data_IF_346420904319
#
_entry.id   IF_346420904319
#
_cell.length_a   1.000
_cell.length_b   1.000
_cell.length_c   1.000
_cell.angle_alpha   90.00
_cell.angle_beta   90.00
_cell.angle_gamma   90.00
#
_symmetry.space_group_name_H-M   'P 1'
#
loop_
_entity.id
_entity.type
_entity.pdbx_description
1 polymer ?
#
# COMPACT_ATOMS: atom_id res chain seq x y z
N UNK A 1 0.76 -20.80 0.42
CA UNK A 1 2.13 -21.29 -0.30
C UNK A 1 2.79 -19.49 -0.03
N UNK A 2 4.19 -19.53 0.53
CA UNK A 2 5.18 -18.43 0.90
C UNK A 2 5.33 -18.06 0.16
N UNK A 3 5.93 -15.87 1.13
CA UNK A 3 6.45 -15.09 0.54
C UNK A 3 7.84 -15.61 0.00
N UNK A 4 8.20 -15.26 -0.90
CA UNK A 4 9.86 -15.42 -1.25
C UNK A 4 10.62 -14.52 -1.10
N UNK A 5 11.53 -14.07 -0.30
CA UNK A 5 12.05 -12.81 0.36
C UNK A 5 13.72 -13.59 0.15
N UNK A 6 14.49 -12.11 0.30
CA UNK A 6 16.12 -12.42 0.33
C UNK A 6 15.82 -12.92 2.00
N UNK A 7 16.82 -14.03 2.02
CA UNK A 7 17.17 -14.45 3.14
C UNK A 7 17.55 -14.07 4.44
N UNK A 8 17.98 -12.70 4.42
CA UNK A 8 19.05 -11.92 5.53
C UNK A 8 18.17 -11.02 6.07
N UNK A 9 16.66 -10.84 5.26
CA UNK A 9 15.68 -9.51 5.25
C UNK A 9 15.24 -9.17 6.74
N UNK A 10 15.38 -8.47 7.77
CA UNK A 10 14.92 -8.25 9.46
C UNK A 10 13.59 -8.40 9.57
N UNK A 11 12.66 -8.36 8.80
CA UNK A 11 11.20 -9.01 8.15
C UNK A 11 11.20 -10.34 8.53
N UNK A 12 12.04 -10.96 8.67
CA UNK A 12 11.66 -12.63 8.19
C UNK A 12 11.37 -13.00 9.56
N UNK A 13 11.85 -12.49 11.00
CA UNK A 13 12.24 -12.82 12.15
C UNK A 13 10.93 -12.55 12.58
N UNK A 14 10.16 -11.60 12.58
CA UNK A 14 8.93 -11.18 12.78
C UNK A 14 7.91 -11.75 12.46
N UNK A 15 7.81 -11.95 11.01
CA UNK A 15 7.00 -13.15 10.39
C UNK A 15 7.02 -14.56 10.53
N UNK A 16 7.99 -15.13 11.10
CA UNK A 16 8.20 -16.36 11.81
C UNK A 16 8.00 -16.29 13.25
N UNK A 17 8.11 -15.09 14.45
CA UNK A 17 7.31 -14.99 14.73
C UNK A 17 6.20 -14.95 15.70
N UNK A 18 5.38 -14.72 14.37
CA UNK A 18 3.90 -14.79 14.24
C UNK A 18 3.38 -15.96 13.00
N UNK A 19 3.90 -16.90 13.21
CA UNK A 19 3.98 -18.01 12.34
C UNK A 19 3.53 -18.21 11.27
N UNK A 20 3.80 -17.28 10.26
CA UNK A 20 3.77 -16.52 8.84
C UNK A 20 5.16 -17.36 8.11
N UNK A 21 4.41 -18.26 7.50
CA UNK A 21 5.38 -19.34 6.86
C UNK A 21 6.17 -18.15 5.58
N UNK A 22 7.72 -18.15 5.81
CA UNK A 22 8.87 -17.56 4.72
C UNK A 22 9.42 -18.88 3.72
N UNK A 23 9.11 -18.79 2.73
CA UNK A 23 10.13 -19.64 2.09
C UNK A 23 11.51 -18.85 1.43
N UNK A 24 12.64 -19.99 2.16
CA UNK A 24 14.05 -19.37 1.84
C UNK A 24 14.45 -19.22 -0.10
N UNK A 25 14.83 -18.51 -0.47
CA UNK A 25 15.05 -18.37 -1.64
C UNK A 25 15.31 -20.16 -2.42
N UNK A 26 16.46 -20.66 -1.84
CA UNK A 26 16.92 -22.42 -1.95
C UNK A 26 15.77 -23.59 -1.96
N UNK A 27 14.61 -22.86 -1.55
CA UNK A 27 13.72 -23.61 -1.09
C UNK A 27 12.80 -23.66 -2.66
N UNK A 28 12.60 -22.04 -3.01
CA UNK A 28 11.68 -21.97 -3.82
C UNK A 28 12.17 -21.82 -5.15
N UNK A 29 13.70 -21.76 -5.25
CA UNK A 29 14.12 -22.54 -6.81
C UNK A 29 13.91 -23.98 -6.74
N UNK A 30 13.42 -25.03 -5.91
CA UNK A 30 13.02 -26.06 -6.30
C UNK A 30 11.89 -27.03 -6.84
N UNK A 31 11.23 -25.62 -7.10
CA UNK A 31 9.42 -25.27 -7.35
C UNK A 31 9.17 -25.32 -8.85
N UNK A 32 8.69 -25.95 -9.65
CA UNK A 32 8.46 -26.09 -11.11
C UNK A 32 6.88 -24.81 -10.98
N UNK A 33 7.19 -23.57 -10.23
CA UNK A 33 6.00 -22.71 -10.25
C UNK A 33 6.54 -20.91 -10.48
N UNK A 34 5.83 -20.91 -11.70
CA UNK A 34 6.34 -19.00 -12.01
C UNK A 34 6.02 -18.45 -10.74
N UNK A 35 7.01 -18.03 -9.84
CA UNK A 35 6.34 -16.97 -8.71
C UNK A 35 6.05 -15.78 -9.36
N UNK A 36 4.64 -14.91 -8.28
CA UNK A 36 3.87 -13.25 -9.21
C UNK A 36 5.57 -12.73 -8.28
N UNK A 37 5.91 -11.65 -9.22
CA UNK A 37 6.73 -10.93 -9.06
C UNK A 37 5.99 -9.60 -8.68
N UNK A 38 6.38 -8.89 -7.40
CA UNK A 38 6.02 -7.57 -6.86
C UNK A 38 6.83 -6.66 -6.70
N UNK A 39 6.84 -5.85 -6.92
CA UNK A 39 7.54 -4.51 -6.08
C UNK A 39 6.90 -3.65 -5.28
N UNK A 40 7.46 -3.21 -4.23
CA UNK A 40 7.04 -2.46 -3.32
C UNK A 40 8.22 -1.18 -2.93
N UNK A 41 7.16 -0.35 -4.04
CA UNK A 41 7.82 1.31 -3.92
C UNK A 41 7.60 1.90 -2.33
N UNK A 42 9.01 1.89 -1.35
CA UNK A 42 8.64 2.01 -0.42
C UNK A 42 9.12 3.35 0.06
N UNK A 43 8.23 4.42 0.05
CA UNK A 43 8.14 5.66 0.62
C UNK A 43 8.11 6.24 1.91
N UNK A 44 7.83 5.07 2.59
CA UNK A 44 8.05 5.35 4.31
C UNK A 44 9.35 5.33 5.07
N UNK A 45 9.41 6.01 5.94
CA UNK A 45 10.56 6.77 6.57
C UNK A 45 11.47 5.36 7.75
N UNK A 46 10.01 4.66 8.15
CA UNK A 46 10.16 3.74 8.81
C UNK A 46 9.84 2.33 7.66
N UNK A 47 10.99 2.19 7.05
CA UNK A 47 11.13 1.18 5.92
C UNK A 47 11.07 -0.27 6.92
N UNK A 48 11.36 -0.50 7.71
CA UNK A 48 11.65 -2.07 8.07
C UNK A 48 9.90 -2.44 8.64
N UNK A 49 9.03 -1.70 9.42
CA UNK A 49 8.04 -1.73 9.85
C UNK A 49 7.09 -1.81 8.74
N UNK A 50 7.29 -1.10 8.09
CA UNK A 50 6.09 -1.10 6.68
C UNK A 50 6.55 -2.09 5.81
N UNK A 51 7.73 -2.96 5.21
CA UNK A 51 8.00 -3.99 5.06
C UNK A 51 7.44 -5.03 5.78
N UNK A 52 7.28 -5.21 6.96
CA UNK A 52 7.01 -5.85 8.10
C UNK A 52 5.78 -6.17 7.47
N UNK A 53 4.56 -5.10 7.75
CA UNK A 53 3.11 -4.83 7.55
C UNK A 53 2.59 -5.25 6.78
N UNK A 54 3.81 -4.93 5.28
CA UNK A 54 2.92 -5.59 4.00
C UNK A 54 3.96 -7.21 3.29
N UNK A 55 4.44 -7.61 4.35
CA UNK A 55 4.90 -8.85 3.85
C UNK A 55 3.81 -9.94 4.68
N UNK A 56 3.71 -9.30 5.75
CA UNK A 56 2.46 -10.24 6.45
C UNK A 56 0.94 -10.31 5.25
N UNK A 57 0.43 -8.71 5.13
CA UNK A 57 -0.55 -9.15 3.88
C UNK A 57 -0.10 -9.83 2.85
N UNK A 58 0.90 -9.73 2.08
CA UNK A 58 1.08 -11.04 1.08
C UNK A 58 1.18 -12.17 1.69
N UNK A 59 1.76 -13.04 3.10
CA UNK A 59 1.63 -13.87 3.14
C UNK A 59 0.51 -14.78 3.42
N UNK A 60 -1.01 -14.46 3.51
CA UNK A 60 -2.07 -15.33 3.51
C UNK A 60 -2.75 -15.70 2.22
N UNK A 61 -2.03 -15.59 0.81
CA UNK A 61 -2.29 -16.66 -0.22
C UNK A 61 -1.38 -17.96 -0.53
N UNK A 62 -2.40 -19.06 -1.24
CA UNK A 62 -1.96 -19.51 -2.08
C UNK A 62 -0.70 -19.80 -3.18
N UNK A 63 -0.81 -18.61 -3.64
CA UNK A 63 -0.01 -17.76 -4.65
C UNK A 63 1.58 -17.97 -4.24
N UNK A 64 2.96 -18.24 -4.54
CA UNK A 64 3.96 -18.09 -4.37
C UNK A 64 4.09 -16.38 -5.01
N UNK A 65 5.08 -15.51 -4.44
CA UNK A 65 4.53 -14.01 -4.53
C UNK A 65 6.59 -13.72 -4.30
N UNK A 66 7.11 -13.22 -4.96
CA UNK A 66 8.83 -12.90 -4.69
C UNK A 66 8.54 -11.46 -4.45
N UNK A 67 9.23 -10.75 -3.70
CA UNK A 67 8.73 -9.72 -3.35
C UNK A 67 10.42 -8.50 -3.28
N UNK A 68 10.48 -7.48 -4.18
CA UNK A 68 11.24 -6.35 -4.73
C UNK A 68 11.09 -4.95 -3.74
N UNK A 69 12.16 -5.18 -3.32
CA UNK A 69 11.93 -3.27 -2.76
C UNK A 69 12.42 -2.26 -3.21
N UNK A 70 11.82 -1.37 -3.34
CA UNK A 70 12.09 0.00 -4.21
C UNK A 70 12.12 1.07 -3.64
N UNK A 71 13.43 2.02 -3.58
CA UNK A 71 13.75 3.19 -3.36
C UNK A 71 13.79 4.32 -4.15
N UNK A 72 13.56 5.75 -3.57
CA UNK A 72 13.84 6.76 -4.58
C UNK A 72 15.52 7.04 -4.40
N UNK A 73 15.93 7.09 -5.86
CA UNK A 73 17.19 7.36 -5.46
C UNK A 73 17.59 8.39 -5.59
N UNK A 74 16.73 9.67 -5.60
CA UNK A 74 16.27 10.90 -5.57
C UNK A 74 16.55 11.71 -3.87
N UNK A 75 16.25 10.73 -3.42
CA UNK A 75 15.82 10.66 -1.53
C UNK A 75 17.02 10.13 -0.82
N UNK A 76 17.26 10.76 0.26
CA UNK A 76 17.77 10.10 1.17
C UNK A 76 17.17 9.52 2.78
N UNK A 77 16.87 8.77 2.39
CA UNK A 77 16.18 8.16 3.92
C UNK A 77 16.66 8.35 4.93
N UNK A 78 16.67 9.02 6.10
CA UNK A 78 17.37 9.44 7.31
C UNK A 78 16.78 8.72 8.64
N UNK A 79 16.13 7.72 8.59
CA UNK A 79 15.39 6.63 9.18
C UNK A 79 15.79 5.03 9.42
N UNK A 80 16.43 4.96 7.78
CA UNK A 80 16.93 3.48 7.65
C UNK A 80 18.47 3.56 7.83
N UNK A 81 19.12 2.42 7.85
CA UNK A 81 20.48 2.21 8.02
C UNK A 81 21.32 2.16 6.15
N UNK A 82 21.81 2.90 5.49
CA UNK A 82 22.40 3.06 4.84
C UNK A 82 23.03 1.29 4.14
N UNK A 83 23.12 0.46 4.91
CA UNK A 83 23.10 -1.03 4.88
C UNK A 83 22.49 -1.55 4.65
N UNK A 84 21.25 -1.75 5.44
CA UNK A 84 20.00 -2.22 4.87
C UNK A 84 19.39 -1.81 3.47
N UNK A 85 19.41 -0.67 3.38
CA UNK A 85 19.23 0.18 1.94
C UNK A 85 19.75 -0.37 0.78
N UNK A 86 21.38 -0.36 0.65
CA UNK A 86 22.27 -1.27 0.24
C UNK A 86 21.93 -2.19 -0.49
N UNK A 87 21.64 -3.52 0.62
CA UNK A 87 21.57 -4.77 1.34
C UNK A 87 20.22 -5.57 0.26
N UNK A 88 18.70 -4.82 0.14
CA UNK A 88 17.48 -4.96 0.43
C UNK A 88 16.77 -3.70 -0.11
N UNK A 89 17.18 -2.88 -1.27
CA UNK A 89 16.24 -2.28 -1.82
C UNK A 89 17.21 -2.07 -3.40
N UNK A 90 16.29 -1.72 -4.56
CA UNK A 90 16.77 -2.07 -5.37
C UNK A 90 16.46 0.16 -6.06
N UNK A 91 17.20 0.72 -6.91
CA UNK A 91 17.00 1.92 -7.39
C UNK A 91 15.85 1.75 -8.66
N UNK A 92 15.28 2.77 -9.29
CA UNK A 92 14.04 3.04 -10.17
C UNK A 92 15.05 2.65 -11.36
N UNK A 93 16.59 2.78 -11.72
CA UNK A 93 17.73 2.59 -12.95
C UNK A 93 18.00 0.80 -12.86
N UNK A 94 17.66 0.51 -11.87
CA UNK A 94 17.81 -1.09 -11.33
C UNK A 94 16.82 -2.49 -12.41
N UNK A 95 15.53 -1.39 -12.16
CA UNK A 95 14.39 -2.48 -12.46
C UNK A 95 13.71 -2.23 -13.48
N UNK A 96 14.01 -0.52 -13.87
CA UNK A 96 13.35 0.06 -15.58
C UNK A 96 13.22 -0.93 -16.46
N UNK A 97 14.16 -1.93 -16.89
CA UNK A 97 14.04 -2.63 -18.00
C UNK A 97 13.20 -3.77 -17.52
N UNK A 98 13.04 -4.10 -16.47
CA UNK A 98 12.02 -5.33 -16.24
C UNK A 98 10.23 -5.24 -15.93
N UNK A 99 10.06 -6.16 -15.86
CA UNK A 99 8.61 -5.75 -15.68
C UNK A 99 7.91 -6.71 -14.46
N UNK A 100 6.43 -6.34 -13.78
CA UNK A 100 6.29 -7.15 -12.89
C UNK A 100 4.49 -7.76 -13.25
N UNK A 101 4.27 -8.74 -12.35
CA UNK A 101 2.96 -8.82 -12.18
C UNK A 101 2.07 -7.45 -11.85
N UNK A 102 2.95 -7.17 -9.95
CA UNK A 102 2.23 -5.96 -8.90
C UNK A 102 3.04 -5.68 -8.84
N UNK A 103 2.54 -3.65 -8.02
CA UNK A 103 3.39 -3.35 -7.61
C UNK A 103 2.84 -2.71 -6.97
N UNK A 104 3.30 -2.17 -5.80
CA UNK A 104 2.86 -1.17 -4.07
C UNK A 104 3.64 -0.22 -4.13
N UNK A 105 2.81 1.11 -4.32
CA UNK A 105 3.41 2.35 -3.72
C UNK A 105 2.44 2.66 -2.54
N UNK A 106 3.62 2.86 -1.56
CA UNK A 106 3.37 3.57 -0.17
C UNK A 106 2.89 4.66 0.64
N UNK A 107 2.42 4.68 1.51
CA UNK A 107 2.09 6.31 1.62
C UNK A 107 3.53 7.37 1.93
N UNK A 108 3.60 8.26 2.37
CA UNK A 108 5.11 9.12 2.47
C UNK A 108 4.34 10.44 3.70
N UNK A 109 5.26 10.65 5.17
CA UNK A 109 4.56 11.34 5.80
C UNK A 109 5.01 12.75 5.12
N UNK A 110 4.69 13.29 3.98
CA UNK A 110 5.04 14.52 3.15
C UNK A 110 3.74 15.06 2.92
N UNK A 111 2.33 14.82 3.13
CA UNK A 111 1.27 15.07 2.73
C UNK A 111 0.89 16.29 2.49
N UNK A 112 1.57 17.24 3.70
CA UNK A 112 1.11 19.11 3.81
C UNK A 112 1.94 19.63 3.03
N UNK A 113 2.19 19.08 1.69
CA UNK A 113 3.40 19.74 1.02
C UNK A 113 2.60 19.64 -0.45
N UNK A 114 2.69 20.59 -1.08
CA UNK A 114 2.26 20.55 -2.47
C UNK A 114 3.14 19.50 -3.30
N UNK A 115 2.66 18.32 -3.84
CA UNK A 115 3.07 17.14 -4.86
C UNK A 115 4.69 17.77 -5.56
N UNK A 116 4.54 19.14 -6.27
CA UNK A 116 5.69 19.26 -6.63
C UNK A 116 6.70 20.11 -6.20
N UNK A 117 6.28 20.30 -4.98
CA UNK A 117 7.39 20.79 -3.51
C UNK A 117 7.89 19.69 -3.08
N UNK A 118 7.77 17.92 -3.59
CA UNK A 118 8.17 16.67 -2.89
C UNK A 118 9.56 16.34 -3.69
N UNK A 119 10.22 16.67 -2.76
CA UNK A 119 12.03 16.19 -3.65
C UNK A 119 12.20 15.10 -4.77
N UNK A 120 11.70 14.59 -4.44
CA UNK A 120 11.77 13.19 -5.12
C UNK A 120 10.26 12.87 -6.57
N UNK A 121 8.90 14.09 -6.34
CA UNK A 121 8.40 14.60 -7.51
C UNK A 121 8.49 14.00 -8.25
N UNK A 122 9.53 14.19 -9.58
CA UNK A 122 9.86 14.03 -10.46
C UNK A 122 9.97 12.43 -10.59
N UNK A 123 11.14 11.61 -9.84
CA UNK A 123 11.84 10.61 -9.83
C UNK A 123 10.04 9.70 -9.47
N UNK A 124 9.33 9.78 -9.04
CA UNK A 124 8.02 9.25 -8.60
C UNK A 124 7.21 9.16 -10.06
N UNK A 125 6.74 10.75 -10.83
CA UNK A 125 6.05 10.63 -11.78
C UNK A 125 6.86 9.30 -12.84
N UNK A 126 8.14 9.40 -13.06
CA UNK A 126 8.51 8.76 -14.04
C UNK A 126 8.31 7.00 -13.91
N UNK A 127 8.42 6.91 -12.14
CA UNK A 127 7.88 5.31 -12.19
C UNK A 127 6.76 5.27 -11.98
N UNK A 128 5.50 6.26 -11.83
CA UNK A 128 4.20 6.03 -12.15
C UNK A 128 3.78 5.64 -13.61
N UNK A 129 4.43 6.99 -14.75
CA UNK A 129 4.18 6.55 -16.19
C UNK A 129 4.83 5.05 -16.46
N UNK A 130 5.79 4.58 -16.16
CA UNK A 130 7.03 3.27 -16.24
C UNK A 130 5.72 1.78 -16.15
N UNK A 131 4.81 2.32 -14.74
CA UNK A 131 4.42 1.53 -14.34
C UNK A 131 2.74 0.67 -15.39
N UNK A 132 2.49 1.67 -15.93
CA UNK A 132 1.60 1.34 -17.09
C UNK A 132 1.76 0.91 -17.85
N UNK A 133 3.06 0.56 -18.18
CA UNK A 133 3.16 -0.32 -19.48
C UNK A 133 4.39 -1.40 -19.13
N UNK A 134 4.90 -1.25 -17.66
CA UNK A 134 5.24 -2.67 -17.30
C UNK A 134 5.23 -3.75 -16.23
N UNK A 135 3.63 -2.74 -15.48
CA UNK A 135 3.46 -3.87 -13.80
C UNK A 135 2.07 -3.89 -14.58
N UNK A 136 1.44 -5.08 -14.25
CA UNK A 136 -0.42 -5.64 -14.46
C UNK A 136 -1.13 -4.99 -13.59
N UNK A 137 -0.85 -4.38 -12.31
CA UNK A 137 -1.48 -3.96 -11.78
C UNK A 137 -0.63 -3.29 -10.44
N UNK A 138 -0.81 -1.93 -10.12
CA UNK A 138 -0.86 -1.31 -8.91
C UNK A 138 -1.35 -0.80 -7.96
N UNK A 139 -1.13 -1.07 -7.04
CA UNK A 139 -1.84 -1.03 -5.66
C UNK A 139 -1.14 0.32 -4.75
N UNK A 140 -1.83 1.71 -4.86
CA UNK A 140 -1.62 2.67 -4.20
C UNK A 140 -2.37 2.98 -2.69
N UNK A 141 -1.44 3.05 -1.88
CA UNK A 141 -1.53 3.59 -0.51
C UNK A 141 -1.74 4.84 -0.13
N UNK A 142 -2.89 5.61 0.68
CA UNK A 142 -2.38 6.49 1.48
C UNK A 142 -2.08 7.56 0.52
N UNK A 143 -0.63 8.56 1.08
CA UNK A 143 -0.39 9.68 0.08
C UNK A 143 -0.04 8.98 -1.30
N UNK A 144 0.58 7.79 -1.60
CA UNK A 144 0.54 6.83 -2.45
C UNK A 144 -0.45 7.22 -3.49
N UNK A 145 -2.00 6.86 -3.02
CA UNK A 145 -2.98 7.00 -3.38
C UNK A 145 -3.73 8.26 -4.05
N UNK A 146 -2.95 9.41 -2.85
CA UNK A 146 -3.48 10.90 -3.42
C UNK A 146 -2.58 10.96 -4.58
N UNK A 147 -1.19 11.01 -4.89
CA UNK A 147 -0.34 10.78 -5.65
C UNK A 147 -0.85 10.57 -6.77
N UNK A 148 -0.70 8.76 -6.80
CA UNK A 148 -1.35 8.22 -7.84
C UNK A 148 -2.43 8.51 -8.85
N UNK A 149 -3.95 9.26 -7.75
CA UNK A 149 -5.13 10.26 -8.07
C UNK A 149 -4.51 11.40 -9.11
N UNK A 150 -3.83 12.39 -8.62
CA UNK A 150 -3.21 13.41 -8.86
C UNK A 150 -2.22 13.30 -10.10
N UNK A 151 -1.59 12.60 -10.44
CA UNK A 151 -0.58 12.27 -11.20
C UNK A 151 -1.90 11.10 -12.39
N UNK A 152 -2.08 10.38 -12.82
CA UNK A 152 -2.74 9.82 -13.57
C UNK A 152 -4.22 10.50 -14.05
N UNK A 153 -5.13 11.21 -12.93
CA UNK A 153 -6.18 11.67 -13.08
C UNK A 153 -6.89 12.92 -13.06
N UNK A 154 -5.34 13.83 -12.49
CA UNK A 154 -5.74 15.11 -12.02
C UNK A 154 -6.57 15.85 -10.95
N UNK A 155 -6.80 14.10 -9.93
CA UNK A 155 -7.75 14.64 -8.74
C UNK A 155 -6.84 15.05 -7.67
N UNK A 156 -7.17 16.60 -7.19
CA UNK A 156 -6.40 17.05 -6.32
C UNK A 156 -6.60 16.49 -4.51
N UNK A 157 -5.51 16.80 -3.69
CA UNK A 157 -5.72 16.89 -2.45
C UNK A 157 -6.01 17.88 -2.10
N UNK A 158 -6.42 18.25 -0.53
CA UNK A 158 -7.08 19.31 0.20
C UNK A 158 -6.34 19.10 1.27
N UNK A 159 -6.19 20.04 2.48
CA UNK A 159 -5.70 19.81 4.02
C UNK A 159 -7.13 19.92 4.48
N UNK A 160 -7.14 18.87 5.11
CA UNK A 160 -8.11 18.48 6.44
C UNK A 160 -8.39 19.54 7.72
N UNK A 161 -9.15 20.38 8.11
CA UNK A 161 -9.13 20.92 9.35
C UNK A 161 -8.40 20.27 10.25
N UNK A 162 -8.54 18.81 10.33
CA UNK A 162 -7.96 17.79 11.43
C UNK A 162 -7.55 16.93 11.21
N UNK A 163 -6.01 16.70 11.68
CA UNK A 163 -5.82 15.26 11.75
C UNK A 163 -6.69 14.00 11.04
N UNK A 164 -7.18 13.36 10.57
CA UNK A 164 -8.01 12.02 9.87
C UNK A 164 -6.76 10.85 10.83
N UNK A 165 -7.02 10.70 12.43
CA UNK A 165 -6.38 9.94 12.85
C UNK A 165 -7.12 8.55 13.43
N UNK A 166 -7.64 7.29 13.66
CA UNK A 166 -8.52 6.32 13.96
C UNK A 166 -8.79 5.11 13.29
N UNK A 167 -9.59 4.38 13.77
CA UNK A 167 -10.48 3.45 12.66
C UNK A 167 -11.73 3.42 12.45
N UNK A 168 -11.75 4.09 11.25
CA UNK A 168 -13.33 4.43 10.28
C UNK A 168 -13.98 3.28 9.77
N UNK A 169 -15.30 2.95 9.79
CA UNK A 169 -16.13 2.06 9.55
C UNK A 169 -16.30 2.86 7.79
N UNK A 170 -16.64 1.93 6.92
CA UNK A 170 -16.67 1.69 5.31
C UNK A 170 -17.84 0.75 4.97
N UNK A 171 -18.54 2.00 4.04
CA UNK A 171 -19.87 1.30 3.49
C UNK A 171 -19.17 0.49 1.96
N UNK A 172 -19.25 -0.51 1.44
CA UNK A 172 -19.34 -1.40 0.31
C UNK A 172 -20.27 -0.61 -0.87
N UNK A 173 -20.03 0.21 -1.67
CA UNK A 173 -20.89 0.58 -2.77
C UNK A 173 -20.95 -0.23 -3.92
N UNK A 174 -20.12 -1.33 -4.29
CA UNK A 174 -20.22 -2.06 -5.43
C UNK A 174 -19.63 -3.35 -4.74
N UNK A 175 -20.71 -4.40 -4.12
CA UNK A 175 -20.51 -5.83 -3.32
C UNK A 175 -20.03 -6.26 -4.51
N UNK A 176 -20.87 -7.03 -5.74
CA UNK A 176 -20.00 -7.67 -6.78
C UNK A 176 -19.07 -7.09 -7.73
N UNK A 177 -18.09 -6.10 -7.46
CA UNK A 177 -16.91 -5.54 -7.85
C UNK A 177 -15.68 -7.03 -7.01
N UNK A 178 -15.09 -7.38 -8.07
CA UNK A 178 -13.77 -8.43 -7.79
C UNK A 178 -13.28 -7.94 -6.68
N UNK A 179 -12.54 -7.06 -6.24
CA UNK A 179 -11.89 -6.53 -5.06
C UNK A 179 -12.31 -6.29 -3.76
N UNK A 180 -13.65 -6.13 -3.86
CA UNK A 180 -14.95 -6.41 -2.56
C UNK A 180 -15.32 -7.62 -2.68
N UNK A 181 -15.04 -8.70 -3.00
CA UNK A 181 -15.62 -10.37 -2.78
C UNK A 181 -15.16 -10.59 -2.02
N UNK A 182 -16.27 -10.75 -0.68
CA UNK A 182 -16.19 -11.82 0.57
C UNK A 182 -16.78 -10.51 1.57
N UNK A 183 -16.27 -9.32 1.43
CA UNK A 183 -16.81 -8.19 2.32
C UNK A 183 -17.94 -8.76 2.67
N UNK A 184 -18.45 -7.85 3.86
CA UNK A 184 -19.60 -7.40 4.60
C UNK A 184 -20.44 -6.09 3.80
N UNK A 185 -20.87 -5.95 4.04
CA UNK A 185 -21.73 -4.31 3.67
C UNK A 185 -20.64 -3.53 4.15
N UNK A 186 -20.65 -3.55 5.13
CA UNK A 186 -19.36 -2.60 6.18
C UNK A 186 -18.21 -2.94 6.64
N UNK A 187 -16.97 -2.37 6.35
CA UNK A 187 -15.91 -3.20 7.08
C UNK A 187 -15.44 -1.48 7.46
N UNK A 188 -13.83 -2.22 8.31
CA UNK A 188 -13.22 -0.83 9.50
C UNK A 188 -11.61 -0.97 8.49
N UNK A 189 -11.31 0.56 8.17
CA UNK A 189 -9.86 0.44 7.75
C UNK A 189 -8.93 1.71 8.92
N UNK A 190 -8.07 1.32 9.54
CA UNK A 190 -7.42 2.63 9.51
C UNK A 190 -6.97 3.83 8.20
N UNK A 191 -7.14 5.15 9.07
CA UNK A 191 -6.50 6.23 9.10
C UNK A 191 -5.93 6.63 9.48
N UNK A 192 -4.57 7.13 9.02
CA UNK A 192 -3.53 8.70 9.57
C UNK A 192 -2.78 9.08 8.19
N UNK A 193 -4.02 10.55 8.38
CA UNK A 193 -3.66 11.48 6.95
C UNK A 193 -3.88 12.90 7.76
N UNK A 194 -3.23 14.43 7.38
CA UNK A 194 -3.78 15.30 7.02
C UNK A 194 -4.50 16.11 6.12
N UNK A 195 -4.82 15.31 4.49
CA UNK A 195 -4.92 15.69 3.94
C UNK A 195 -6.68 14.58 3.43
N UNK A 196 -7.52 15.47 2.38
CA UNK A 196 -8.49 14.45 1.47
C UNK A 196 -8.30 14.80 -0.34
N UNK A 197 -8.76 14.03 -0.75
CA UNK A 197 -8.99 14.21 -2.24
C UNK A 197 -9.89 15.21 -2.45
N UNK A 198 -10.37 15.29 -3.48
CA UNK A 198 -11.35 16.08 -4.32
C UNK A 198 -12.26 15.35 -4.41
N UNK A 199 -13.55 14.92 -4.48
CA UNK A 199 -14.29 13.63 -4.06
C UNK A 199 -15.29 14.22 -5.44
N UNK A 200 -15.60 15.44 -5.17
CA UNK A 200 -16.27 15.87 -6.58
C UNK A 200 -15.86 15.93 -8.06
N UNK A 201 -14.28 15.86 -7.83
CA UNK A 201 -13.63 15.41 -9.09
C UNK A 201 -13.28 14.04 -9.46
N UNK A 202 -13.41 13.45 -8.48
CA UNK A 202 -13.28 11.74 -8.17
C UNK A 202 -14.23 11.22 -8.92
N UNK A 203 -15.75 11.81 -8.72
CA UNK A 203 -17.17 11.56 -8.98
C UNK A 203 -17.26 12.01 -10.57
N UNK A 204 -17.09 12.66 -10.79
CA UNK A 204 -16.98 12.92 -12.40
C UNK A 204 -16.07 12.23 -13.39
N UNK A 205 -15.34 11.50 -12.70
CA UNK A 205 -14.14 10.92 -13.35
C UNK A 205 -14.25 9.56 -13.81
N UNK A 206 -14.58 9.30 -15.15
CA UNK A 206 -15.30 7.88 -15.97
C UNK A 206 -14.19 6.57 -15.46
N UNK A 207 -12.96 7.37 -16.08
CA UNK A 207 -12.40 6.05 -15.76
C UNK A 207 -11.55 5.22 -14.39
N UNK A 208 -12.65 6.01 -13.31
CA UNK A 208 -12.33 5.02 -11.99
C UNK A 208 -13.79 5.05 -11.22
N UNK A 209 -13.98 4.06 -10.95
CA UNK A 209 -14.32 3.28 -9.31
C UNK A 209 -14.84 4.01 -8.31
N UNK A 210 -15.92 4.47 -7.02
CA UNK A 210 -15.58 4.30 -6.00
C UNK A 210 -15.99 3.23 -5.42
N UNK A 211 -15.38 2.45 -4.54
CA UNK A 211 -15.84 1.35 -4.37
C UNK A 211 -16.20 1.12 -2.92
N UNK A 212 -15.70 1.72 -2.12
CA UNK A 212 -15.91 1.92 -0.78
C UNK A 212 -16.11 3.48 0.29
N UNK A 213 -16.71 3.71 1.06
CA UNK A 213 -16.72 5.02 1.37
C UNK A 213 -17.04 4.79 2.36
N UNK A 214 -16.22 5.76 3.45
CA UNK A 214 -16.83 6.34 4.79
C UNK A 214 -17.91 7.91 5.13
N UNK A 215 -18.36 7.66 5.77
CA UNK A 215 -19.03 9.13 6.19
C UNK A 215 -18.34 10.21 6.43
N UNK A 216 -17.38 9.94 7.36
CA UNK A 216 -16.31 10.84 8.24
C UNK A 216 -15.06 10.81 7.17
N UNK A 217 -14.43 9.56 6.82
CA UNK A 217 -13.03 9.52 6.10
C UNK A 217 -12.87 9.66 4.41
N UNK A 218 -14.54 9.78 3.54
CA UNK A 218 -14.06 9.81 2.54
C UNK A 218 -14.37 8.73 1.39
N UNK A 219 -13.87 8.68 0.76
CA UNK A 219 -13.47 7.52 -0.02
C UNK A 219 -12.33 6.64 -0.13
N UNK A 220 -12.47 5.52 0.17
CA UNK A 220 -11.11 4.85 0.73
C UNK A 220 -10.54 3.79 -0.29
N UNK A 221 -11.77 3.16 -1.34
CA UNK A 221 -11.41 1.93 -1.86
C UNK A 221 -11.60 2.54 -3.74
N UNK A 222 -11.04 2.68 -4.08
CA UNK A 222 -10.94 3.14 -5.68
C UNK A 222 -10.09 2.26 -6.52
N UNK A 223 -10.87 2.08 -7.68
CA UNK A 223 -10.18 1.03 -8.56
C UNK A 223 -10.33 2.23 -10.22
N UNK A 224 -9.69 1.56 -10.96
CA UNK A 224 -9.35 1.96 -12.48
C UNK A 224 -10.09 0.89 -12.93
N UNK A 225 -11.24 1.93 -13.92
CA UNK A 225 -12.09 0.55 -14.73
C UNK A 225 -11.85 -0.43 -15.29
N UNK A 226 -10.32 -0.57 -15.90
CA UNK A 226 -9.61 -1.71 -16.18
C UNK A 226 -8.65 -2.34 -15.53
N UNK A 227 -8.90 -2.06 -14.09
CA UNK A 227 -8.33 -2.69 -13.08
C UNK A 227 -6.59 -2.67 -12.64
N UNK A 228 -6.79 -2.35 -13.47
CA UNK A 228 -4.83 -1.48 -13.45
C UNK A 228 -4.69 -0.71 -12.38
N UNK A 229 -4.82 -0.45 -11.92
CA UNK A 229 -4.68 0.39 -10.77
C UNK A 229 -5.52 1.04 -9.34
N UNK A 230 -5.29 0.51 -8.38
CA UNK A 230 -5.87 0.29 -7.04
C UNK A 230 -5.46 1.77 -5.78
N UNK A 231 -6.45 2.43 -5.68
CA UNK A 231 -6.01 3.47 -4.76
C UNK A 231 -6.97 3.36 -3.17
N UNK A 232 -5.99 2.95 -2.16
CA UNK A 232 -6.90 3.11 -0.79
C UNK A 232 -6.24 4.26 0.12
N UNK A 233 -7.28 4.93 -0.43
CA UNK A 233 -6.76 6.13 1.30
C UNK A 233 -6.16 5.73 2.40
N UNK A 234 -7.10 4.56 3.29
CA UNK A 234 -6.37 4.12 4.54
C UNK A 234 -5.49 3.49 4.59
N UNK A 235 -5.09 2.71 5.59
CA UNK A 235 -3.80 2.29 6.10
C UNK A 235 -4.57 0.84 6.17
N UNK A 236 -4.48 -0.31 5.90
CA UNK A 236 -5.06 -1.89 5.48
C UNK A 236 -4.01 -2.48 6.65
N UNK A 237 -2.83 -2.20 5.78
CA UNK A 237 -1.22 -2.62 6.19
C UNK A 237 -0.84 -2.73 7.65
N UNK A 238 -1.79 -1.69 8.46
CA UNK A 238 -1.15 -1.22 9.89
C UNK A 238 -1.42 -2.43 10.83
N UNK A 239 -0.15 -2.67 11.80
CA UNK A 239 -0.40 -3.69 12.86
C UNK A 239 -1.21 -2.53 14.20
N UNK A 240 -1.78 -3.35 14.94
CA UNK A 240 -2.89 -3.14 16.09
C UNK A 240 -1.70 -1.90 16.99
N UNK A 241 -0.63 -1.74 16.95
CA UNK A 241 -0.25 -0.64 17.65
C UNK A 241 0.49 0.86 16.91
N UNK A 242 0.45 0.67 15.54
CA UNK A 242 0.82 2.16 14.32
C UNK A 242 0.36 3.24 15.05
N UNK A 243 -1.01 3.60 14.90
CA UNK A 243 -1.40 4.17 15.69
C UNK A 243 -1.50 4.86 17.02
N UNK A 244 -1.10 4.08 18.04
CA UNK A 244 -1.03 4.49 19.16
C UNK A 244 0.66 4.88 19.23
N UNK A 245 1.75 4.42 18.29
CA UNK A 245 2.80 4.56 18.56
C UNK A 245 2.83 6.07 17.30
N UNK A 246 2.15 6.62 16.58
CA UNK A 246 1.93 7.91 16.21
C UNK A 246 1.63 8.78 17.25
N UNK A 247 0.43 8.61 17.99
CA UNK A 247 -0.10 9.21 19.00
C UNK A 247 0.72 9.84 19.89
N UNK A 248 1.92 8.80 20.33
CA UNK A 248 2.51 9.08 21.46
C UNK A 248 3.87 9.63 21.04
N UNK A 249 3.98 9.72 19.90
CA UNK A 249 5.29 9.97 19.10
C UNK A 249 4.83 11.64 19.06
N UNK A 250 3.75 12.03 18.35
CA UNK A 250 3.27 13.19 18.40
C UNK A 250 2.92 14.23 19.59
N UNK A 251 2.60 13.15 20.61
CA UNK A 251 1.99 13.77 21.91
C UNK A 251 3.87 14.51 22.59
N UNK A 252 5.12 13.76 22.69
CA UNK A 252 6.03 13.71 23.05
C UNK A 252 6.76 14.69 22.39
N UNK A 253 6.28 14.78 21.10
CA UNK A 253 6.65 16.25 20.45
C UNK A 253 5.79 17.63 20.64
N UNK A 254 4.61 17.42 21.79
CA UNK A 254 4.01 18.51 22.15
C UNK A 254 3.32 19.45 21.01
N UNK A 255 2.87 18.21 19.89
CA UNK A 255 1.93 18.58 19.05
C UNK A 255 -0.12 18.37 19.28
N UNK A 256 0.09 18.31 20.83
CA UNK A 256 -1.47 17.59 21.03
C UNK A 256 -2.18 17.28 20.33
N UNK A 257 -2.18 15.56 19.63
CA UNK A 257 -3.09 15.14 18.96
C UNK A 257 -4.43 14.82 19.13
N UNK A 258 -5.54 15.04 18.82
CA UNK A 258 -6.60 14.42 19.04
C UNK A 258 -6.37 12.79 19.64
N UNK A 259 -7.08 12.25 20.42
CA UNK A 259 -6.84 10.46 20.60
C UNK A 259 -7.85 9.68 19.43
N UNK A 260 -7.03 9.19 18.62
CA UNK A 260 -7.53 8.17 17.32
C UNK A 260 -8.84 7.44 17.91
N UNK A 261 -9.09 8.20 16.79
CA UNK A 261 -10.88 7.86 16.86
C UNK A 261 -11.39 6.24 16.69
N UNK A 262 -12.52 5.71 17.90
CA UNK A 262 -12.87 4.58 17.61
C UNK A 262 -11.82 3.56 17.58
N UNK A 263 -10.60 3.80 18.54
CA UNK A 263 -9.26 2.90 18.97
C UNK A 263 -9.04 2.64 19.92
N UNK A 264 -8.77 3.70 20.51
CA UNK A 264 -8.82 2.76 21.64
C UNK A 264 -10.01 2.64 22.74
N UNK A 265 -9.87 2.09 23.70
CA UNK A 265 -11.05 1.26 24.69
C UNK A 265 -11.65 2.33 24.91
N UNK A 266 -12.76 3.04 25.17
CA UNK A 266 -12.96 3.96 26.06
C UNK A 266 -12.27 5.55 25.93
N UNK A 267 -11.47 5.64 24.68
CA UNK A 267 -10.58 6.47 24.77
C UNK A 267 -9.48 6.92 25.51
N UNK A 268 -9.05 6.06 26.38
CA UNK A 268 -8.16 5.58 27.52
C UNK A 268 -6.58 5.24 26.48
N UNK A 269 -6.05 5.80 26.12
CA UNK A 269 -4.93 6.00 25.63
C UNK A 269 -4.02 4.60 26.76
N UNK A 270 -4.47 3.93 27.34
CA UNK A 270 -3.46 3.23 28.43
C UNK A 270 -3.97 1.61 28.16
N UNK A 271 -5.11 1.32 27.36
CA UNK A 271 -5.35 0.19 27.47
C UNK A 271 -4.97 0.09 25.86
N UNK A 272 -4.96 -1.38 25.38
CA UNK A 272 -4.39 -1.89 24.37
C UNK A 272 -5.51 -1.80 23.45
N UNK A 273 -5.07 -1.59 22.14
CA UNK A 273 -6.74 -0.79 21.02
C UNK A 273 -6.69 -2.42 20.74
N UNK A 274 -8.41 -3.01 20.73
CA UNK A 274 -8.46 -4.26 19.59
C UNK A 274 -7.97 -3.90 17.96
N UNK A 275 -7.79 -5.27 17.64
CA UNK A 275 -7.64 -5.16 16.25
C UNK A 275 -8.81 -5.74 15.19
N UNK A 276 -9.37 -4.77 14.45
CA UNK A 276 -10.92 -5.16 14.30
C UNK A 276 -10.60 -4.39 12.64
N UNK A 277 -9.51 -4.54 11.85
CA UNK A 277 -9.62 -4.41 10.51
C UNK A 277 -8.91 -5.51 10.00
N UNK A 278 -7.89 -6.19 10.22
CA UNK A 278 -6.92 -7.70 10.04
C UNK A 278 -7.91 -8.27 9.00
N UNK A 279 -8.82 -8.85 9.28
CA UNK A 279 -9.80 -9.58 8.23
C UNK A 279 -9.80 -9.21 6.53
N UNK A 280 -10.43 -7.76 7.06
CA UNK A 280 -10.87 -7.14 6.07
C UNK A 280 -9.46 -6.66 5.45
N UNK A 281 -8.50 -6.15 5.78
CA UNK A 281 -7.30 -5.90 5.23
C UNK A 281 -6.58 -7.20 4.38
N UNK A 282 -6.19 -8.22 5.00
CA UNK A 282 -6.21 -9.41 4.41
C UNK A 282 -6.90 -9.96 3.08
N UNK A 283 -8.32 -9.53 3.30
CA UNK A 283 -8.96 -10.07 2.26
C UNK A 283 -8.37 -9.24 1.12
N UNK A 284 -9.13 -7.66 1.08
CA UNK A 284 -8.53 -6.97 0.08
C UNK A 284 -6.83 -7.01 -0.38
N UNK A 285 -5.96 -7.28 0.12
CA UNK A 285 -4.95 -7.73 -0.62
C UNK A 285 -4.86 -9.25 -1.11
N UNK A 286 -5.29 -10.21 -0.60
CA UNK A 286 -5.80 -11.23 -1.40
C UNK A 286 -6.18 -11.48 -2.64
N UNK A 287 -7.90 -10.63 -2.74
CA UNK A 287 -8.31 -10.22 -3.88
C UNK A 287 -7.44 -9.42 -4.77
N UNK A 288 -7.03 -8.28 -4.29
CA UNK A 288 -5.84 -7.88 -5.45
C UNK A 288 -5.35 -8.59 -6.17
N UNK A 289 -4.44 -9.21 -5.23
CA UNK A 289 -3.61 -10.86 -5.80
C UNK A 289 -3.97 -11.45 -6.75
N UNK A 290 -5.33 -12.18 -6.45
CA UNK A 290 -5.86 -13.26 -6.99
C UNK A 290 -6.03 -12.62 -8.12
N UNK A 291 -7.14 -11.51 -8.47
CA UNK A 291 -7.93 -11.06 -9.44
C UNK A 291 -7.33 -9.95 -10.20
N UNK A 292 -6.15 -9.33 -9.81
CA UNK A 292 -5.32 -7.91 -10.50
C UNK A 292 -4.10 -8.54 -10.85
N UNK A 293 -4.14 -9.23 -10.37
CA UNK A 293 -2.60 -9.79 -10.28
C UNK A 293 -2.58 -10.77 -10.84
N UNK A 294 -2.53 -12.08 -10.36
CA UNK A 294 -2.05 -13.54 -10.77
C UNK A 294 -3.24 -13.77 -12.03
N UNK A 295 -4.88 -13.57 -11.90
CA UNK A 295 -5.48 -13.76 -13.45
C UNK A 295 -5.87 -12.92 -14.31
N UNK A 296 -4.83 -11.32 -13.81
CA UNK A 296 -4.61 -10.88 -15.14
C UNK A 296 -3.58 -10.46 -16.01
N UNK A 297 -2.24 -11.28 -15.05
CA UNK A 297 -1.21 -11.13 -15.80
C UNK A 297 -1.17 -12.55 -16.85
N UNK A 298 -0.29 -12.23 -17.68
CA UNK A 298 0.13 -13.09 -18.55
C UNK A 298 1.22 -14.23 -18.37
N UNK A 299 1.06 -15.12 -18.32
CA UNK A 299 2.69 -16.09 -18.66
C UNK A 299 3.61 -15.40 -18.97
N UNK A 300 4.34 -14.95 -19.77
CA UNK A 300 5.35 -14.44 -20.02
C UNK A 300 5.12 -12.93 -19.82
N UNK A 301 5.55 -12.16 -18.70
CA UNK A 301 6.00 -10.65 -18.75
C UNK A 301 6.00 -10.05 -19.72
N UNK A 302 6.94 -10.45 -20.41
CA UNK A 302 7.40 -9.62 -21.73
C UNK A 302 6.61 -9.44 -22.68
N UNK A 303 5.14 -9.58 -22.50
CA UNK A 303 3.55 -9.56 -23.30
C UNK A 303 3.19 -8.20 -23.05
N UNK A 304 3.70 -7.69 -21.86
CA UNK A 304 2.99 -6.72 -20.63
C UNK A 304 3.22 -5.09 -21.85
N UNK A 305 4.07 -5.50 -22.32
CA UNK A 305 4.67 -4.03 -22.81
C UNK A 305 4.68 -4.04 -24.10
N UNK A 306 3.32 -5.52 -25.02
CA UNK A 306 2.71 -5.56 -26.21
C UNK A 306 1.34 -5.54 -25.82
N UNK A 307 1.15 -5.54 -25.07
CA UNK A 307 -0.76 -5.23 -24.22
C UNK A 307 -0.91 -3.46 -24.03
N UNK A 308 0.16 -2.70 -23.51
CA UNK A 308 -0.08 -1.57 -23.76
C UNK A 308 0.98 -0.78 -23.83
N UNK A 309 0.78 -0.63 -25.05
CA UNK A 309 2.04 0.56 -25.68
C UNK A 309 2.33 1.38 -25.31
N UNK A 310 3.06 2.27 -25.72
CA UNK A 310 3.37 3.49 -25.42
C UNK A 310 2.23 4.44 -25.18
#
# INVERSE_FOLDING_TARGET
MPIKVQSNLPAIKVLESENIFVMPNEVALRQDIRPLKTLILNLMPTKIATETQLLKQHSNSPLQVEIELLQMASHTSKNTSPHHLTTFYKTFNQVKNESFDGMIITGAPVEQLDFEEVDYWGELCEIMEWSKHNVCSTFHICWGAQAGLYYHYGIKKHLLPEKLSGIYTHKVLVPHHKLMRGFDDTFTIPHSRHTGIDEEALKRCRGLEVLAVSEIAGSCVICSRNGRQVFVTGHAEYDRDTLAKEYFRDKNKGLNPNVPYNYFPNDDASKTPPMIWRSNATLLYTNWLNYFVYQATPYDLRELINRYPH
#
